data_IF_504542879139
#
_entry.id   IF_504542879139
#
_cell.length_a   1.000
_cell.length_b   1.000
_cell.length_c   1.000
_cell.angle_alpha   90.00
_cell.angle_beta   90.00
_cell.angle_gamma   90.00
#
_symmetry.space_group_name_H-M   'P 1'
#
loop_
_entity.id
_entity.type
_entity.pdbx_description
1 polymer ?
#
# COMPACT_ATOMS: atom_id res chain seq x y z
N UNK A 1 1.03 8.06 -7.93
CA UNK A 1 2.42 7.58 -8.75
C UNK A 1 3.30 9.24 -8.66
N UNK A 2 3.00 10.42 -9.46
CA UNK A 2 3.72 11.26 -9.62
C UNK A 2 4.45 12.00 -8.33
N UNK A 3 3.40 11.74 -7.15
CA UNK A 3 3.98 12.53 -6.08
C UNK A 3 5.37 11.57 -5.61
N UNK A 4 4.94 10.35 -5.46
CA UNK A 4 5.87 9.39 -4.64
C UNK A 4 7.23 10.04 -5.94
N UNK A 5 7.54 9.40 -7.04
CA UNK A 5 8.40 9.79 -7.88
C UNK A 5 9.23 11.27 -7.83
N UNK A 6 8.72 11.91 -7.55
CA UNK A 6 8.98 13.24 -7.18
C UNK A 6 9.42 13.68 -6.39
N UNK A 7 9.18 12.81 -4.93
CA UNK A 7 9.82 12.94 -3.81
C UNK A 7 11.18 11.78 -3.98
N UNK A 8 10.73 10.26 -4.51
CA UNK A 8 12.46 9.65 -5.02
C UNK A 8 13.14 10.31 -5.74
N UNK A 9 13.15 11.12 -6.78
CA UNK A 9 14.22 11.78 -7.02
C UNK A 9 14.69 13.35 -6.25
N UNK A 10 13.70 12.81 -4.93
CA UNK A 10 14.61 14.36 -4.24
C UNK A 10 15.57 13.37 -3.04
N UNK A 11 15.65 12.42 -3.44
CA UNK A 11 16.37 11.66 -2.51
C UNK A 11 15.55 11.06 -0.81
N UNK A 12 14.67 11.79 -1.05
CA UNK A 12 13.16 10.85 0.28
C UNK A 12 13.29 9.71 -0.20
N UNK A 13 13.17 8.81 1.20
CA UNK A 13 12.72 7.13 1.23
C UNK A 13 11.28 7.35 1.03
N UNK A 14 10.38 6.63 -0.12
CA UNK A 14 9.28 5.98 -0.42
C UNK A 14 8.47 5.10 -0.34
N UNK A 15 7.61 4.35 0.24
CA UNK A 15 6.75 2.96 0.49
C UNK A 15 5.47 3.22 0.17
N UNK A 16 4.66 1.96 0.06
CA UNK A 16 3.56 1.54 -0.51
C UNK A 16 3.09 0.47 0.84
N UNK A 17 1.83 0.67 1.06
CA UNK A 17 0.92 -0.03 2.12
C UNK A 17 -0.08 -0.33 1.46
N UNK A 18 -0.20 -1.65 0.87
CA UNK A 18 -1.27 -2.09 0.27
C UNK A 18 -2.29 -2.76 1.60
N UNK A 19 -3.53 -2.21 1.40
CA UNK A 19 -4.48 -2.67 3.08
C UNK A 19 -5.22 -4.44 2.82
N UNK A 20 -5.20 -4.65 1.57
CA UNK A 20 -5.78 -5.94 1.37
C UNK A 20 -4.61 -6.21 -0.27
N UNK A 21 -4.81 -7.69 -0.26
CA UNK A 21 -4.31 -8.64 -1.74
C UNK A 21 -5.19 -7.66 -2.68
N UNK A 22 -5.97 -7.41 -3.10
CA UNK A 22 -7.42 -6.88 -3.84
C UNK A 22 -7.82 -8.35 -4.36
N UNK A 23 -8.68 -9.65 -3.93
CA UNK A 23 -9.18 -10.57 -4.23
C UNK A 23 -10.08 -10.65 -4.69
N UNK A 24 -10.88 -9.58 -4.72
CA UNK A 24 -12.01 -9.35 -5.48
C UNK A 24 -12.20 -9.08 -6.57
N UNK A 25 -11.14 -8.09 -7.24
CA UNK A 25 -11.03 -7.66 -8.40
C UNK A 25 -11.32 -8.75 -9.66
N UNK A 26 -12.55 -8.38 -10.37
CA UNK A 26 -12.87 -9.18 -11.91
C UNK A 26 -11.91 -9.30 -12.60
N UNK A 27 -10.81 -9.31 -12.68
CA UNK A 27 -9.65 -9.26 -13.61
C UNK A 27 -8.34 -9.93 -12.90
N UNK A 28 -7.90 -11.00 -13.12
CA UNK A 28 -6.83 -11.80 -12.44
C UNK A 28 -7.00 -12.21 -11.13
N UNK A 29 -6.01 -12.91 -11.19
CA UNK A 29 -5.48 -14.08 -9.56
C UNK A 29 -4.66 -13.50 -8.36
N UNK A 30 -5.13 -13.61 -7.41
CA UNK A 30 -3.79 -12.94 -6.46
C UNK A 30 -2.27 -13.01 -6.69
N UNK A 31 -1.96 -14.25 -7.51
CA UNK A 31 -0.48 -14.27 -7.64
C UNK A 31 -0.24 -13.20 -8.58
N UNK A 32 -0.92 -12.78 -9.76
CA UNK A 32 -1.25 -12.00 -10.96
C UNK A 32 -0.39 -10.89 -10.13
N UNK A 33 -1.66 -10.59 -9.82
CA UNK A 33 -1.73 -9.19 -8.79
C UNK A 33 -0.53 -8.69 -8.17
N UNK A 34 0.11 -9.59 -7.16
CA UNK A 34 1.23 -9.29 -6.37
C UNK A 34 2.14 -9.59 -7.45
N UNK A 35 2.05 -10.25 -8.62
CA UNK A 35 3.83 -9.57 -9.47
C UNK A 35 3.38 -8.43 -9.78
N UNK A 36 2.20 -7.55 -10.81
CA UNK A 36 1.71 -6.73 -10.85
C UNK A 36 2.11 -5.45 -10.25
N UNK A 37 2.26 -5.90 -8.78
CA UNK A 37 2.29 -4.49 -7.47
C UNK A 37 4.16 -4.36 -7.17
N UNK A 38 4.82 -5.75 -7.41
CA UNK A 38 5.97 -5.93 -7.50
C UNK A 38 6.86 -4.83 -8.56
N UNK A 39 6.05 -5.20 -9.40
CA UNK A 39 7.19 -4.82 -11.01
C UNK A 39 6.25 -3.24 -10.87
N UNK A 40 5.73 -3.02 -10.58
CA UNK A 40 5.23 -1.41 -10.09
C UNK A 40 5.83 -0.74 -9.11
N UNK A 41 6.23 -1.87 -7.88
CA UNK A 41 7.60 -1.33 -6.92
C UNK A 41 9.21 -0.74 -7.40
N UNK A 42 9.31 -1.39 -8.88
CA UNK A 42 10.39 -1.00 -9.51
C UNK A 42 10.43 -0.19 -10.10
N UNK A 43 9.74 0.06 -10.89
CA UNK A 43 9.02 0.96 -11.78
C UNK A 43 9.70 2.45 -10.97
N UNK A 44 8.79 2.62 -9.89
CA UNK A 44 8.68 3.74 -8.85
C UNK A 44 9.54 3.92 -8.53
N UNK A 45 10.90 3.08 -8.29
CA UNK A 45 11.82 2.80 -7.46
C UNK A 45 11.41 2.97 -5.83
N UNK A 46 10.79 2.27 -5.22
CA UNK A 46 10.02 2.32 -3.69
C UNK A 46 10.94 1.54 -3.06
N UNK A 47 11.52 1.91 -1.75
CA UNK A 47 12.32 1.23 -0.78
C UNK A 47 11.42 0.23 -0.13
N UNK A 48 10.29 0.32 0.07
CA UNK A 48 9.44 -0.40 0.60
C UNK A 48 8.20 -0.86 -0.17
N UNK A 49 7.34 -1.99 -0.22
CA UNK A 49 6.33 -2.23 -0.55
C UNK A 49 6.08 -3.21 0.21
N UNK A 50 4.34 -3.44 0.96
CA UNK A 50 3.86 -4.09 1.94
C UNK A 50 2.11 -4.16 1.84
N UNK A 51 2.00 -5.59 1.75
CA UNK A 51 0.37 -5.83 1.38
C UNK A 51 0.13 -6.90 2.67
N UNK A 52 -0.98 -6.20 2.36
CA UNK A 52 -1.65 -6.83 4.06
C UNK A 52 -2.89 -7.54 3.67
N UNK A 53 -3.30 -8.41 4.07
CA UNK A 53 -4.46 -9.65 3.79
C UNK A 53 -5.50 -8.96 5.18
N UNK A 54 -6.10 -7.74 4.74
CA UNK A 54 -7.61 -7.70 5.63
C UNK A 54 -8.68 -7.85 5.23
N UNK A 55 -8.83 -8.12 4.09
CA UNK A 55 -10.13 -9.07 3.21
C UNK A 55 -10.42 -7.74 2.13
N UNK A 56 -10.51 -7.94 1.10
CA UNK A 56 -10.61 -6.95 0.21
C UNK A 56 -12.58 -6.33 0.36
N UNK A 57 -12.45 -5.37 0.29
CA UNK A 57 -13.91 -4.98 0.14
C UNK A 57 -15.03 -5.31 1.37
N UNK A 58 -14.39 -5.91 2.49
CA UNK A 58 -15.41 -6.27 3.15
C UNK A 58 -14.50 -6.20 4.96
N UNK A 59 -13.19 -5.51 4.78
CA UNK A 59 -12.36 -5.29 6.07
C UNK A 59 -13.03 -4.47 6.71
N UNK A 60 -12.87 -4.80 8.37
CA UNK A 60 -13.58 -3.25 9.55
C UNK A 60 -12.49 -2.84 10.12
N UNK A 61 -12.72 -1.93 10.43
CA UNK A 61 -12.10 -0.93 11.34
C UNK A 61 -12.62 -1.24 12.89
N UNK A 62 -11.31 -2.32 13.11
CA UNK A 62 -10.92 -2.66 14.07
C UNK A 62 -9.68 -3.00 15.58
N UNK A 63 -9.96 -3.46 16.05
CA UNK A 63 -8.75 -3.56 17.24
C UNK A 63 -7.07 -4.27 15.90
N UNK A 64 -7.91 -5.04 15.55
CA UNK A 64 -6.76 -6.05 14.92
C UNK A 64 -6.55 -5.34 13.28
N UNK A 65 -7.23 -4.96 12.91
CA UNK A 65 -6.66 -4.17 11.46
C UNK A 65 -6.24 -3.25 11.64
N UNK A 66 -6.49 -1.72 12.99
CA UNK A 66 -5.95 -0.87 13.57
C UNK A 66 -4.03 -1.61 13.85
N UNK A 67 -3.81 -2.56 14.28
CA UNK A 67 -3.18 -2.42 15.47
C UNK A 67 -1.81 -3.39 14.16
N UNK A 68 -2.64 -4.02 13.01
CA UNK A 68 -1.56 -3.89 11.61
C UNK A 68 -0.83 -3.01 10.58
N UNK A 69 -1.63 -2.09 11.02
CA UNK A 69 -1.11 -0.61 10.17
C UNK A 69 -0.79 -0.15 11.13
N UNK A 70 -1.01 0.07 12.60
CA UNK A 70 -0.17 0.93 13.51
C UNK A 70 1.22 0.14 13.51
N UNK A 71 1.15 -1.18 13.10
CA UNK A 71 3.08 -2.04 13.33
C UNK A 71 3.28 -1.31 12.50
N UNK A 72 3.47 -1.33 10.84
CA UNK A 72 3.84 -0.40 9.96
C UNK A 72 4.19 1.10 9.77
N UNK A 73 3.67 1.45 10.40
CA UNK A 73 3.49 3.18 11.00
C UNK A 73 4.86 3.13 11.95
N UNK A 74 4.76 2.56 12.91
CA UNK A 74 5.87 2.46 14.06
C UNK A 74 7.34 1.79 13.30
N UNK A 75 7.05 1.06 12.34
CA UNK A 75 8.28 0.31 11.70
C UNK A 75 9.04 1.19 10.75
N UNK A 76 8.11 1.73 10.02
CA UNK A 76 8.73 2.42 8.92
C UNK A 76 8.60 4.05 9.70
N UNK A 77 8.05 4.69 10.39
CA UNK A 77 7.93 6.08 10.99
C UNK A 77 8.26 7.16 10.10
N UNK A 78 6.88 7.21 8.98
CA UNK A 78 7.55 8.18 8.56
C UNK A 78 6.81 9.46 8.16
N UNK A 79 7.68 10.37 7.93
CA UNK A 79 7.12 12.23 8.20
C UNK A 79 5.51 12.59 7.37
N UNK A 80 5.60 11.81 6.61
CA UNK A 80 4.05 12.11 5.80
C UNK A 80 3.34 10.68 5.39
N UNK A 81 2.41 10.60 5.41
CA UNK A 81 1.00 9.49 5.24
C UNK A 81 0.45 10.08 4.17
N UNK A 82 0.49 9.24 3.12
CA UNK A 82 -0.60 9.49 2.25
C UNK A 82 -1.75 8.56 2.17
N UNK A 83 -3.45 8.75 2.30
CA UNK A 83 -4.30 7.96 2.07
C UNK A 83 -5.79 7.96 1.19
N UNK A 84 -6.30 7.28 0.74
CA UNK A 84 -6.99 7.49 0.02
C UNK A 84 -8.03 8.63 0.55
N UNK A 85 -9.35 9.41 -0.20
CA UNK A 85 -10.23 10.32 0.48
C UNK A 85 -11.12 9.61 1.34
N UNK A 86 -11.98 10.09 2.30
CA UNK A 86 -12.85 9.67 3.12
C UNK A 86 -13.96 9.33 1.79
N UNK A 87 -14.16 10.47 1.15
CA UNK A 87 -15.15 9.93 -0.41
C UNK A 87 -14.77 9.84 -1.46
N UNK A 88 -15.13 8.79 -2.43
CA UNK A 88 -14.54 8.45 -3.60
C UNK A 88 -15.97 7.55 -4.52
N UNK A 89 -15.62 7.91 -5.80
CA UNK A 89 -16.34 7.89 -6.65
C UNK A 89 -17.07 6.51 -6.99
#
# INVERSE_FOLDING_TARGET
>A
AGTLIKHQKQGKKVGILDLTLGELGSRGNEELRKEEAMKSAEILHLDARVMLDLGDGFFEINEQSLKEVVTHIRRFRPDVVLCNAVEDR
#
